data_IF_267722388824
#
_entry.id   IF_267722388824
#
_cell.length_a   1.000
_cell.length_b   1.000
_cell.length_c   1.000
_cell.angle_alpha   90.00
_cell.angle_beta   90.00
_cell.angle_gamma   90.00
#
_symmetry.space_group_name_H-M   'P 1'
#
loop_
_entity.id
_entity.type
_entity.pdbx_description
1 polymer ?
#
# COMPACT_ATOMS: atom_id res chain seq x y z
N UNK A 1 -2.91 8.30 23.21
CA UNK A 1 -3.74 7.49 23.69
C UNK A 1 -3.87 6.40 22.84
N UNK A 2 -4.17 5.04 23.35
CA UNK A 2 -3.82 4.15 22.96
C UNK A 2 -5.50 3.37 22.88
N UNK A 3 -5.98 3.22 22.09
CA UNK A 3 -7.55 2.61 22.42
C UNK A 3 -7.46 1.74 21.06
N UNK A 4 -8.85 0.82 20.93
CA UNK A 4 -9.16 -0.12 20.24
C UNK A 4 -9.01 -1.64 20.26
N UNK A 5 -9.37 -2.62 19.73
CA UNK A 5 -9.12 -4.13 19.83
C UNK A 5 -7.67 -4.59 20.92
N UNK A 6 -7.25 -3.54 20.47
CA UNK A 6 -5.74 -4.31 20.61
C UNK A 6 -5.36 -3.59 21.76
N UNK A 7 -5.64 -2.76 22.68
CA UNK A 7 -5.22 -1.60 23.85
C UNK A 7 -4.80 -2.81 24.45
N UNK A 8 -4.72 -3.66 24.87
CA UNK A 8 -4.45 -4.59 26.12
C UNK A 8 -3.02 -5.28 25.82
N UNK A 9 -2.96 -5.50 24.33
CA UNK A 9 -1.45 -5.59 23.74
C UNK A 9 -0.41 -4.73 23.78
N UNK A 10 -0.93 -3.68 23.27
CA UNK A 10 -0.21 -2.86 23.17
C UNK A 10 0.50 -2.48 24.65
N UNK A 11 -0.33 -2.24 25.56
CA UNK A 11 0.20 -1.70 26.45
C UNK A 11 0.68 -2.76 27.59
N UNK A 12 0.77 -3.99 26.78
CA UNK A 12 1.43 -5.00 27.59
C UNK A 12 3.25 -4.59 26.82
N UNK A 13 3.05 -4.32 25.50
CA UNK A 13 4.50 -3.94 25.15
C UNK A 13 4.74 -2.92 25.67
N UNK A 14 4.10 -2.29 25.82
CA UNK A 14 4.82 -0.64 26.07
C UNK A 14 5.19 -0.46 27.34
N UNK A 15 4.71 -1.75 28.53
CA UNK A 15 5.10 -1.64 29.68
C UNK A 15 6.39 -2.53 29.75
N UNK A 16 6.95 -3.70 28.73
CA UNK A 16 8.55 -4.15 28.76
C UNK A 16 8.78 -3.23 28.09
N UNK A 17 9.33 -2.38 27.36
CA UNK A 17 9.47 -1.29 27.33
C UNK A 17 10.08 -0.29 28.11
N UNK A 18 9.03 -0.04 28.84
CA UNK A 18 9.12 1.14 29.84
C UNK A 18 9.69 0.61 31.14
N UNK A 19 9.93 -1.19 31.24
CA UNK A 19 11.40 -1.60 32.26
C UNK A 19 12.41 -0.81 31.70
N UNK A 20 13.11 -0.26 30.75
CA UNK A 20 13.87 -0.14 30.41
C UNK A 20 14.23 1.61 31.26
N UNK A 21 15.36 1.49 32.06
CA UNK A 21 15.17 3.30 33.14
C UNK A 21 15.69 4.02 32.09
N UNK A 22 16.52 4.10 31.05
CA UNK A 22 17.09 4.97 29.74
C UNK A 22 16.21 6.29 30.23
N UNK A 23 14.53 5.58 29.31
CA UNK A 23 14.30 6.35 29.46
C UNK A 23 13.13 7.51 31.01
N UNK A 24 13.64 7.24 31.92
CA UNK A 24 13.04 7.24 33.13
C UNK A 24 14.06 7.82 34.19
N UNK A 25 14.01 9.20 34.62
CA UNK A 25 12.65 10.50 34.18
C UNK A 25 13.41 11.07 32.74
N UNK A 26 12.20 11.66 32.43
CA UNK A 26 12.60 12.60 30.88
C UNK A 26 14.00 13.27 31.12
N UNK A 27 14.82 13.23 30.13
CA UNK A 27 16.03 13.63 30.01
C UNK A 27 16.62 14.70 28.88
N UNK A 28 15.66 16.06 28.66
CA UNK A 28 16.28 16.43 27.23
C UNK A 28 14.78 15.60 25.77
N UNK A 29 14.11 14.58 26.33
CA UNK A 29 12.98 14.51 25.82
C UNK A 29 12.11 13.20 26.43
N UNK A 30 10.71 13.03 25.89
CA UNK A 30 10.25 12.10 26.59
C UNK A 30 9.60 10.98 25.53
N UNK A 31 9.42 10.23 26.00
CA UNK A 31 8.71 8.64 25.26
C UNK A 31 7.33 8.81 26.04
N UNK A 32 6.38 8.74 24.23
CA UNK A 32 5.19 8.88 23.77
C UNK A 32 4.74 7.27 23.14
N UNK A 33 3.76 6.70 23.95
CA UNK A 33 3.09 5.81 23.17
C UNK A 33 1.79 5.99 22.64
N UNK A 34 1.24 5.92 21.56
CA UNK A 34 0.10 6.10 20.63
C UNK A 34 0.06 5.36 20.35
N UNK A 35 -1.35 4.45 19.57
CA UNK A 35 -1.91 3.67 19.25
C UNK A 35 -3.49 3.27 18.86
N UNK A 36 -3.38 2.98 18.00
CA UNK A 36 -5.11 2.54 17.24
C UNK A 36 -4.80 1.64 16.52
N UNK A 37 -6.34 0.80 16.65
CA UNK A 37 -6.28 -0.65 15.60
C UNK A 37 -5.23 -1.70 16.66
N UNK A 38 -4.47 -1.89 14.99
CA UNK A 38 -3.60 -2.92 15.39
C UNK A 38 -2.06 -2.73 15.20
N UNK A 39 -2.08 -1.10 15.21
CA UNK A 39 -0.84 -0.49 15.28
C UNK A 39 -0.46 0.31 16.04
N UNK A 40 0.76 0.41 16.88
CA UNK A 40 1.04 1.57 17.94
C UNK A 40 2.74 1.95 17.59
N UNK A 41 2.82 3.21 17.66
CA UNK A 41 4.09 4.15 17.60
C UNK A 41 4.58 4.51 19.48
N UNK A 42 5.65 4.04 19.37
CA UNK A 42 6.68 5.10 20.29
C UNK A 42 7.58 5.82 20.01
N UNK A 43 7.31 7.35 19.88
CA UNK A 43 7.72 8.40 19.72
C UNK A 43 8.62 9.23 20.94
N UNK A 44 9.56 8.92 20.73
CA UNK A 44 10.60 10.20 21.79
C UNK A 44 10.75 11.49 20.70
N UNK A 45 10.02 12.42 22.03
CA UNK A 45 9.83 13.83 22.15
C UNK A 45 11.00 14.74 22.69
N UNK A 46 11.51 15.19 21.76
CA UNK A 46 12.49 16.28 22.26
C UNK A 46 12.20 17.36 22.86
N UNK A 47 12.78 18.01 23.87
CA UNK A 47 12.02 18.81 24.93
C UNK A 47 13.20 20.43 23.90
N UNK A 48 12.35 21.29 23.16
CA UNK A 48 13.07 22.40 22.22
C UNK A 48 12.34 23.34 23.25
N UNK A 49 13.50 25.01 23.68
CA UNK A 49 13.37 25.82 24.41
C UNK A 49 13.55 26.72 22.75
N UNK A 50 12.72 27.39 22.89
CA UNK A 50 12.14 28.56 22.10
C UNK A 50 11.87 29.91 22.85
N UNK A 51 12.28 31.55 22.84
CA UNK A 51 12.04 32.44 23.60
C UNK A 51 11.53 31.95 25.11
N UNK A 52 12.27 31.15 25.31
CA UNK A 52 11.97 31.13 27.15
C UNK A 52 10.65 29.71 27.34
N UNK A 53 10.02 29.61 25.51
CA UNK A 53 8.80 28.12 26.12
C UNK A 53 9.88 26.91 25.86
N UNK A 54 9.28 26.06 26.97
CA UNK A 54 9.41 24.51 26.37
C UNK A 54 8.30 24.16 25.69
N UNK A 55 8.87 23.28 24.25
CA UNK A 55 7.72 22.89 23.69
C UNK A 55 8.24 21.58 23.21
N UNK A 56 7.84 20.49 22.63
CA UNK A 56 8.04 19.08 22.94
C UNK A 56 7.78 19.11 20.51
N UNK A 57 9.46 18.62 20.60
CA UNK A 57 8.71 18.29 18.89
C UNK A 57 9.12 16.94 18.83
N UNK A 58 8.56 16.10 17.90
CA UNK A 58 8.82 14.63 17.24
C UNK A 58 9.92 14.40 16.83
N UNK A 59 11.08 13.48 17.16
CA UNK A 59 12.15 13.06 16.94
C UNK A 59 11.99 11.86 16.14
N UNK A 60 13.10 10.97 16.16
CA UNK A 60 12.82 9.62 15.94
C UNK A 60 11.52 8.97 16.42
N UNK A 61 10.94 7.94 15.94
CA UNK A 61 9.92 6.90 16.16
C UNK A 61 10.41 5.29 15.55
N UNK A 62 9.67 4.84 16.56
CA UNK A 62 9.71 2.64 16.04
C UNK A 62 7.73 2.88 16.33
N UNK A 63 7.59 2.29 15.29
CA UNK A 63 6.13 1.79 14.67
C UNK A 63 6.00 0.65 14.95
N UNK A 64 4.68 0.18 15.33
CA UNK A 64 4.35 -1.59 15.64
C UNK A 64 3.20 -1.72 15.18
N UNK A 65 3.43 -3.01 14.72
CA UNK A 65 2.32 -3.53 13.76
C UNK A 65 1.70 -4.99 14.48
N UNK A 66 0.70 -5.20 15.60
CA UNK A 66 -0.02 -6.55 15.76
C UNK A 66 -0.63 -7.17 14.64
N UNK A 67 -0.08 -8.72 14.42
CA UNK A 67 -0.79 -9.72 13.35
C UNK A 67 -1.33 -8.85 12.14
N UNK A 68 -0.22 -8.21 11.31
CA UNK A 68 -0.29 -7.45 10.11
C UNK A 68 1.14 -8.11 9.29
N UNK A 69 0.94 -8.84 8.61
CA UNK A 69 2.24 -9.30 7.91
C UNK A 69 2.35 -8.62 6.87
N UNK A 70 1.15 -8.03 5.97
CA UNK A 70 0.93 -6.96 5.13
C UNK A 70 1.74 -6.27 5.36
N UNK A 71 1.89 -5.63 6.19
CA UNK A 71 2.83 -4.05 6.73
C UNK A 71 4.36 -4.06 5.98
N UNK A 72 5.27 -5.59 5.71
CA UNK A 72 6.17 -5.63 5.66
C UNK A 72 6.54 -5.73 4.34
N UNK A 73 5.09 -5.60 3.11
CA UNK A 73 5.12 -5.68 1.75
C UNK A 73 5.59 -4.01 1.13
N UNK A 74 5.32 -2.93 2.20
CA UNK A 74 5.61 -1.65 1.78
C UNK A 74 4.62 -1.63 0.81
N UNK A 75 4.69 -1.55 -0.74
CA UNK A 75 3.56 -1.13 -1.59
C UNK A 75 2.56 -1.75 -1.92
N UNK A 76 1.64 -2.11 -2.05
CA UNK A 76 0.82 -3.14 -3.33
C UNK A 76 0.52 -2.68 -4.14
N UNK A 77 0.61 -3.79 -4.90
CA UNK A 77 0.61 -3.92 -6.89
C UNK A 77 -0.96 -4.14 -7.16
N UNK A 78 -1.17 -4.86 -6.38
CA UNK A 78 -3.20 -5.03 -6.54
C UNK A 78 -3.88 -5.63 -5.51
N UNK A 79 -4.70 -4.76 -5.10
CA UNK A 79 -5.24 -5.69 -3.50
C UNK A 79 -4.81 -7.00 -2.91
N UNK A 80 -3.98 -7.19 -2.10
CA UNK A 80 -4.13 -8.11 -1.67
C UNK A 80 -2.53 -9.20 -2.20
N UNK A 81 -2.12 -8.38 -3.15
CA UNK A 81 -1.06 -9.09 -3.91
C UNK A 81 0.20 -7.75 -4.21
N UNK A 82 1.51 -7.65 -3.90
CA UNK A 82 2.51 -7.52 -3.75
C UNK A 82 4.05 -7.92 -4.49
N UNK A 83 5.18 -7.18 -3.89
CA UNK A 83 6.24 -6.90 -4.59
C UNK A 83 6.84 -7.66 -3.64
N UNK A 84 7.58 -8.94 -3.67
CA UNK A 84 8.09 -10.05 -2.74
C UNK A 84 9.30 -9.23 -1.85
N UNK A 85 8.92 -9.23 -0.65
CA UNK A 85 10.61 -8.42 0.41
C UNK A 85 11.55 -9.12 0.06
N UNK A 86 12.53 -8.34 0.02
CA UNK A 86 13.77 -8.98 0.09
C UNK A 86 14.61 -8.94 2.00
N UNK A 87 15.03 -10.15 2.17
CA UNK A 87 15.18 -10.23 3.45
C UNK A 87 16.83 -9.64 3.04
N UNK A 88 16.82 -8.95 3.96
CA UNK A 88 18.10 -7.67 3.93
C UNK A 88 19.12 -8.16 5.36
N UNK A 89 18.52 -8.82 6.15
CA UNK A 89 19.50 -9.27 7.43
C UNK A 89 18.45 -9.56 8.10
N UNK A 90 19.32 -9.49 9.88
CA UNK A 90 18.92 -10.33 10.84
C UNK A 90 18.74 -8.95 12.11
N UNK A 91 17.85 -8.53 12.92
CA UNK A 91 17.40 -7.68 14.30
C UNK A 91 17.64 -8.75 15.10
N UNK A 92 18.95 -8.51 15.80
CA UNK A 92 18.70 -9.87 17.74
C UNK A 92 17.82 -11.17 16.89
N UNK A 93 18.39 -11.46 15.83
CA UNK A 93 18.30 -13.08 15.68
C UNK A 93 16.85 -13.25 14.25
N UNK A 94 16.17 -12.26 14.61
CA UNK A 94 14.41 -11.56 13.66
C UNK A 94 15.05 -11.56 12.36
N UNK A 95 14.21 -11.97 11.51
CA UNK A 95 14.73 -11.52 10.17
C UNK A 95 14.39 -10.18 10.19
N UNK A 96 14.75 -9.44 8.89
CA UNK A 96 14.80 -8.09 8.96
C UNK A 96 14.92 -8.14 7.14
N UNK A 97 13.26 -7.29 6.46
CA UNK A 97 12.83 -7.89 4.93
C UNK A 97 13.26 -5.87 4.75
N UNK A 98 13.74 -5.51 3.39
CA UNK A 98 13.30 -4.26 2.83
C UNK A 98 12.41 -4.27 1.54
N UNK A 99 11.43 -3.39 1.37
CA UNK A 99 10.36 -3.16 0.73
C UNK A 99 9.95 -1.64 0.41
N UNK A 100 10.47 -1.24 -0.82
CA UNK A 100 9.71 0.15 -1.21
C UNK A 100 10.61 1.41 -0.07
N UNK A 101 11.84 1.03 -0.14
CA UNK A 101 13.26 2.06 0.57
C UNK A 101 12.63 1.79 1.91
N UNK A 102 11.75 0.98 2.70
CA UNK A 102 12.16 0.27 4.32
C UNK A 102 12.42 -0.45 4.74
N UNK A 103 12.76 -0.47 5.83
CA UNK A 103 13.48 -2.17 6.74
C UNK A 103 12.40 -2.13 7.81
N UNK A 104 11.58 -3.43 7.75
CA UNK A 104 10.91 -3.91 8.29
C UNK A 104 11.47 -5.65 9.12
N UNK A 105 11.53 -4.87 10.60
CA UNK A 105 11.87 -6.37 11.54
C UNK A 105 10.61 -7.37 12.05
N UNK A 106 9.82 -8.35 11.14
CA UNK A 106 9.53 -9.96 11.91
C UNK A 106 9.55 -10.59 13.18
N UNK A 107 8.97 -10.46 13.69
CA UNK A 107 9.00 -11.13 15.55
C UNK A 107 7.83 -12.06 15.25
N UNK A 108 7.95 -12.89 15.05
CA UNK A 108 7.29 -14.47 15.17
C UNK A 108 7.60 -15.25 15.70
N UNK A 109 6.63 -16.59 16.44
CA UNK A 109 6.93 -17.91 16.77
C UNK A 109 5.86 -18.45 15.21
N UNK A 110 5.49 -18.63 14.99
CA UNK A 110 4.87 -19.10 13.42
C UNK A 110 6.21 -19.58 12.79
N UNK A 111 5.41 -21.07 12.44
CA UNK A 111 6.62 -21.77 11.72
C UNK A 111 6.20 -21.18 10.26
N UNK A 112 4.96 -21.15 9.45
CA UNK A 112 4.23 -20.72 8.54
C UNK A 112 5.10 -19.80 7.42
N UNK A 113 5.01 -20.03 5.97
CA UNK A 113 6.36 -19.24 5.28
C UNK A 113 5.05 -17.40 5.34
N UNK A 114 5.39 -16.94 5.50
CA UNK A 114 4.85 -15.15 5.48
C UNK A 114 4.15 -15.00 4.02
N UNK A 115 4.69 -15.53 3.18
CA UNK A 115 4.31 -15.34 1.73
C UNK A 115 4.38 -16.31 0.93
N UNK A 116 3.33 -16.68 0.03
CA UNK A 116 2.94 -17.53 -0.81
C UNK A 116 3.03 -16.66 -2.37
N UNK A 117 3.62 -17.24 -3.22
CA UNK A 117 3.58 -16.74 -4.98
C UNK A 117 2.23 -16.55 -5.10
N UNK A 118 2.00 -15.37 -6.25
CA UNK A 118 0.74 -15.05 -6.48
C UNK A 118 0.65 -15.98 -7.79
N UNK A 119 -0.32 -16.63 -8.47
CA UNK A 119 -0.47 -17.48 -9.43
C UNK A 119 -1.12 -15.90 -10.47
N UNK A 120 -0.53 -16.47 -11.49
CA UNK A 120 -0.64 -15.06 -12.84
C UNK A 120 -2.79 -15.01 -13.09
N UNK A 121 -3.31 -16.15 -12.72
CA UNK A 121 -4.19 -15.70 -12.73
C UNK A 121 -5.16 -15.16 -11.65
N UNK A 122 -4.49 -14.99 -10.63
CA UNK A 122 -5.13 -14.61 -8.96
C UNK A 122 -4.73 -12.89 -9.76
N UNK A 123 -3.63 -12.59 -10.08
CA UNK A 123 -3.17 -11.67 -10.43
C UNK A 123 -3.96 -10.74 -10.83
N UNK A 124 -4.21 -11.28 -12.65
CA UNK A 124 -4.95 -10.85 -13.19
C UNK A 124 -6.45 -10.38 -12.37
N UNK A 125 -7.32 -11.33 -11.84
CA UNK A 125 -8.55 -11.38 -11.67
C UNK A 125 -8.40 -10.10 -10.58
N UNK A 126 -7.34 -9.73 -9.97
CA UNK A 126 -7.26 -8.87 -8.89
C UNK A 126 -7.27 -7.65 -9.53
N UNK A 127 -6.30 -7.52 -10.94
CA UNK A 127 -6.06 -6.00 -11.61
C UNK A 127 -7.26 -5.60 -12.01
N UNK A 128 -8.11 -7.03 -12.68
CA UNK A 128 -9.31 -6.74 -13.01
C UNK A 128 -10.32 -6.44 -12.38
N UNK A 129 -10.57 -7.03 -10.93
CA UNK A 129 -11.29 -6.24 -10.24
C UNK A 129 -11.03 -5.26 -9.81
N UNK A 130 -10.03 -4.54 -9.25
CA UNK A 130 -9.61 -2.98 -8.86
C UNK A 130 -9.95 -2.34 -10.42
N UNK A 131 -9.74 -2.50 -11.58
CA UNK A 131 -10.23 -2.01 -13.08
C UNK A 131 -11.86 -1.58 -13.23
N UNK A 132 -12.29 -2.44 -12.56
CA UNK A 132 -13.70 -3.06 -12.68
C UNK A 132 -14.59 -1.63 -11.68
N UNK A 133 -13.72 -1.52 -10.47
CA UNK A 133 -13.96 -0.39 -9.40
C UNK A 133 -13.86 0.68 -9.98
N UNK A 134 -12.43 1.14 -10.38
CA UNK A 134 -11.97 2.54 -10.99
C UNK A 134 -12.37 2.89 -12.34
N UNK A 135 -12.96 2.09 -12.91
CA UNK A 135 -13.44 2.57 -14.63
C UNK A 135 -14.68 1.99 -14.47
N UNK A 136 -15.75 1.89 -13.90
CA UNK A 136 -17.08 1.42 -13.85
C UNK A 136 -17.42 1.38 -15.49
N UNK A 137 -18.18 0.49 -15.51
CA UNK A 137 -19.27 -0.23 -17.01
C UNK A 137 -20.05 1.55 -17.17
N UNK A 138 -20.55 1.92 -16.31
CA UNK A 138 -20.96 3.18 -16.30
C UNK A 138 -20.18 4.51 -16.93
N UNK A 139 -18.98 4.36 -17.00
CA UNK A 139 -18.17 4.96 -17.08
C UNK A 139 -17.04 4.45 -18.88
N UNK A 140 -17.84 3.55 -19.36
CA UNK A 140 -17.47 2.94 -20.59
C UNK A 140 -17.57 4.09 -21.48
N UNK A 141 -17.44 4.74 -22.26
CA UNK A 141 -17.59 5.90 -23.76
C UNK A 141 -18.18 4.73 -24.77
N UNK A 142 -19.95 4.61 -24.79
CA UNK A 142 -21.05 4.37 -25.33
C UNK A 142 -21.20 5.25 -26.51
N UNK A 143 -22.06 4.00 -27.80
CA UNK A 143 -22.15 5.11 -28.60
C UNK A 143 -23.76 5.84 -27.80
N UNK A 144 -24.31 5.02 -26.81
CA UNK A 144 -25.27 5.82 -26.16
C UNK A 144 -25.00 6.68 -25.62
N UNK A 145 -23.95 7.08 -24.92
CA UNK A 145 -23.65 8.29 -23.85
C UNK A 145 -23.24 9.38 -25.01
N UNK A 146 -22.23 8.78 -25.96
CA UNK A 146 -22.15 10.37 -27.20
C UNK A 146 -23.48 10.82 -27.29
N UNK A 147 -24.11 9.62 -27.71
CA UNK A 147 -25.57 10.49 -28.74
C UNK A 147 -26.68 10.86 -27.61
N UNK A 148 -26.80 11.00 -26.16
CA UNK A 148 -27.43 11.73 -25.23
C UNK A 148 -26.48 12.90 -25.15
N UNK A 149 -25.51 12.96 -25.10
CA UNK A 149 -24.84 14.26 -24.94
C UNK A 149 -24.77 15.19 -26.41
N UNK A 150 -25.25 14.64 -27.39
CA UNK A 150 -25.61 15.16 -28.98
C UNK A 150 -26.65 15.44 -28.95
N UNK A 151 -27.40 14.38 -28.24
CA UNK A 151 -29.20 15.16 -28.36
C UNK A 151 -29.48 16.29 -27.18
N UNK A 152 -28.49 16.58 -26.28
CA UNK A 152 -29.16 17.57 -25.77
C UNK A 152 -27.72 18.75 -26.15
N UNK A 153 -27.25 19.24 -26.48
CA UNK A 153 -26.50 20.24 -27.51
C UNK A 153 -27.20 20.26 -28.67
N UNK A 154 -28.07 19.45 -29.44
CA UNK A 154 -28.61 19.45 -31.04
C UNK A 154 -30.55 20.10 -29.96
N UNK A 155 -30.36 20.24 -28.56
CA UNK A 155 -31.59 20.78 -27.90
C UNK A 155 -31.39 22.07 -27.38
N UNK A 156 -29.90 22.63 -27.09
CA UNK A 156 -29.27 23.53 -27.00
C UNK A 156 -29.60 24.70 -28.62
N UNK A 157 -29.14 23.84 -29.27
CA UNK A 157 -29.01 24.48 -30.62
C UNK A 157 -30.48 24.66 -30.94
N UNK A 158 -31.43 24.07 -30.69
CA UNK A 158 -32.81 24.47 -31.29
C UNK A 158 -33.23 25.68 -30.11
N UNK A 159 -33.07 25.84 -29.28
CA UNK A 159 -33.48 27.05 -28.25
C UNK A 159 -32.52 28.09 -29.38
N UNK A 160 -31.10 27.67 -29.39
CA UNK A 160 -30.37 28.85 -29.50
C UNK A 160 -30.77 29.41 -30.79
N UNK A 161 -31.46 28.75 -31.70
CA UNK A 161 -31.80 29.32 -33.40
C UNK A 161 -33.11 30.22 -32.99
N UNK A 162 -33.99 30.41 -32.33
CA UNK A 162 -34.80 31.46 -32.19
C UNK A 162 -34.59 32.73 -31.42
N UNK A 163 -32.91 32.27 -31.02
CA UNK A 163 -32.94 33.90 -30.55
C UNK A 163 -31.52 34.47 -31.06
N UNK A 164 -30.77 33.85 -31.74
CA UNK A 164 -29.64 34.61 -32.53
C UNK A 164 -28.96 32.51 -33.34
N UNK A 165 -29.52 33.41 -34.85
CA UNK A 165 -29.13 32.53 -35.56
C UNK A 165 -27.97 32.34 -36.08
N UNK A 166 -26.96 33.42 -35.68
CA UNK A 166 -25.52 33.54 -36.46
C UNK A 166 -24.65 32.66 -34.84
N UNK A 167 -25.06 32.72 -33.81
CA UNK A 167 -24.47 31.75 -32.82
C UNK A 167 -25.22 30.47 -33.23
N UNK A 168 -26.01 30.28 -33.57
CA UNK A 168 -26.57 28.64 -33.24
C UNK A 168 -26.12 28.17 -34.44
N UNK A 169 -25.62 28.82 -35.93
CA UNK A 169 -24.43 28.30 -36.80
C UNK A 169 -23.32 27.61 -36.11
N UNK A 170 -22.26 28.75 -35.92
CA UNK A 170 -20.95 28.34 -34.82
C UNK A 170 -21.55 26.83 -33.79
N UNK A 171 -22.56 26.90 -33.11
CA UNK A 171 -22.97 25.47 -32.39
C UNK A 171 -23.42 24.11 -32.95
N UNK A 172 -23.65 24.73 -34.11
CA UNK A 172 -24.12 23.57 -35.36
C UNK A 172 -22.66 22.70 -35.71
N UNK A 173 -21.57 23.89 -36.29
CA UNK A 173 -20.45 23.79 -36.57
C UNK A 173 -19.60 22.96 -35.55
N UNK A 174 -19.80 23.15 -34.12
CA UNK A 174 -19.38 22.45 -33.10
C UNK A 174 -19.87 21.09 -32.84
N UNK A 175 -21.09 20.72 -33.19
CA UNK A 175 -21.99 19.80 -32.64
C UNK A 175 -21.59 18.64 -34.30
N UNK A 176 -21.46 19.19 -35.27
CA UNK A 176 -20.95 17.89 -36.30
C UNK A 176 -19.55 17.61 -36.17
N UNK A 177 -18.48 18.61 -36.08
CA UNK A 177 -16.80 18.03 -35.14
C UNK A 177 -16.89 17.49 -34.38
N UNK A 178 -17.69 17.91 -33.30
CA UNK A 178 -18.09 16.64 -32.17
C UNK A 178 -18.58 15.12 -32.78
N UNK A 179 -19.61 14.75 -33.73
CA UNK A 179 -20.27 14.29 -34.40
C UNK A 179 -18.71 13.24 -34.99
N UNK A 180 -17.93 14.00 -35.61
CA UNK A 180 -16.92 13.47 -36.16
C UNK A 180 -15.85 12.65 -35.47
N UNK A 181 -15.72 13.45 -34.44
CA UNK A 181 -14.62 13.22 -33.71
C UNK A 181 -15.33 11.73 -32.24
N UNK A 182 -16.21 11.84 -32.29
CA UNK A 182 -17.20 10.69 -32.02
C UNK A 182 -17.09 9.55 -32.33
N UNK A 183 -16.88 9.38 -34.00
CA UNK A 183 -17.25 8.40 -34.71
C UNK A 183 -15.86 7.87 -34.53
N UNK A 184 -14.97 8.24 -34.50
CA UNK A 184 -13.45 7.90 -34.46
C UNK A 184 -12.97 7.42 -33.01
N UNK A 185 -13.89 7.82 -31.91
CA UNK A 185 -13.40 7.37 -30.66
C UNK A 185 -14.61 6.18 -30.32
N UNK A 186 -15.89 6.19 -30.36
CA UNK A 186 -16.83 4.72 -30.60
C UNK A 186 -15.80 3.62 -31.45
N UNK A 187 -15.21 3.42 -32.40
CA UNK A 187 -14.71 2.26 -32.54
C UNK A 187 -13.09 1.52 -32.07
N UNK A 188 -12.93 2.45 -30.78
CA UNK A 188 -12.04 1.85 -29.92
C UNK A 188 -12.83 1.28 -28.33
N UNK A 189 -13.59 0.28 -28.76
CA UNK A 189 -14.11 -0.88 -28.12
C UNK A 189 -13.08 -1.38 -27.54
N UNK A 190 -11.73 -1.46 -28.13
CA UNK A 190 -10.87 -2.23 -27.78
C UNK A 190 -10.20 -1.44 -26.92
N UNK A 191 -10.06 -0.25 -26.35
CA UNK A 191 -9.25 0.43 -25.57
C UNK A 191 -9.38 0.92 -23.62
N UNK A 192 -11.45 -0.18 -23.71
CA UNK A 192 -11.52 -0.09 -22.21
C UNK A 192 -10.59 -1.37 -21.20
N UNK A 193 -9.66 -0.87 -20.23
CA UNK A 193 -8.81 -1.16 -19.17
C UNK A 193 -9.50 -2.54 -18.87
N UNK A 194 -10.06 -2.57 -18.07
CA UNK A 194 -11.07 -4.05 -17.94
C UNK A 194 -10.99 -5.01 -19.14
N UNK A 195 -11.90 -4.44 -20.15
CA UNK A 195 -11.91 -5.81 -21.18
C UNK A 195 -10.48 -6.46 -21.93
N UNK A 196 -9.36 -5.07 -21.51
CA UNK A 196 -7.90 -5.81 -22.16
C UNK A 196 -7.24 -6.52 -21.11
N UNK A 197 -7.32 -6.58 -19.85
CA UNK A 197 -6.98 -7.53 -18.75
C UNK A 197 -7.68 -8.61 -19.01
N UNK A 198 -8.71 -8.53 -18.77
CA UNK A 198 -9.98 -9.72 -19.77
C UNK A 198 -9.49 -10.51 -20.87
N UNK A 199 -9.12 -9.78 -21.54
CA UNK A 199 -8.75 -10.66 -22.69
C UNK A 199 -7.02 -11.16 -22.69
N UNK A 200 -6.30 -10.62 -21.96
CA UNK A 200 -4.82 -10.98 -21.41
C UNK A 200 -5.21 -12.50 -20.62
N UNK A 201 -5.92 -12.61 -19.86
CA UNK A 201 -6.26 -13.87 -19.04
C UNK A 201 -6.85 -14.92 -20.03
N UNK A 202 -8.30 -14.22 -20.48
CA UNK A 202 -8.62 -15.28 -21.34
C UNK A 202 -7.44 -16.12 -23.08
N UNK A 203 -6.59 -15.13 -23.27
CA UNK A 203 -5.76 -15.48 -24.21
C UNK A 203 -4.13 -16.70 -23.79
N UNK A 204 -4.19 -16.35 -22.08
CA UNK A 204 -3.42 -16.99 -21.31
C UNK A 204 -3.99 -18.80 -21.11
N UNK A 205 -3.25 -19.82 -21.73
CA UNK A 205 -2.97 -21.32 -21.30
C UNK A 205 -3.28 -21.84 -20.07
N UNK A 206 -4.33 -22.62 -19.21
CA UNK A 206 -4.64 -23.16 -17.92
C UNK A 206 -3.33 -23.25 -17.12
N UNK A 207 -2.74 -24.29 -17.95
CA UNK A 207 -1.27 -24.33 -17.42
C UNK A 207 -0.37 -23.68 -16.82
N UNK A 208 -0.16 -22.34 -18.14
CA UNK A 208 0.18 -21.20 -17.56
C UNK A 208 0.05 -20.46 -16.54
N UNK A 209 -1.27 -20.33 -16.53
CA UNK A 209 -2.10 -19.40 -15.38
C UNK A 209 -2.29 -19.71 -13.91
N UNK A 210 -1.45 -21.10 -13.77
CA UNK A 210 -1.07 -21.71 -12.38
C UNK A 210 0.38 -21.28 -12.30
N UNK A 211 1.34 -20.59 -13.12
CA UNK A 211 2.25 -20.28 -12.85
C UNK A 211 2.69 -19.28 -11.96
N UNK A 212 3.69 -19.27 -11.40
CA UNK A 212 3.93 -18.11 -10.41
C UNK A 212 3.83 -16.52 -11.17
N UNK A 213 3.50 -15.59 -10.98
CA UNK A 213 3.57 -14.15 -11.74
C UNK A 213 5.06 -13.34 -11.19
N UNK A 214 5.09 -12.59 -12.25
CA UNK A 214 6.05 -11.61 -12.38
C UNK A 214 5.92 -10.44 -12.92
N UNK A 215 6.27 -9.01 -12.47
CA UNK A 215 5.74 -8.28 -12.79
C UNK A 215 7.25 -7.10 -12.97
N UNK A 216 6.58 -6.25 -14.17
CA UNK A 216 7.46 -4.97 -15.19
C UNK A 216 6.95 -4.47 -15.08
N UNK A 217 7.19 -3.05 -15.12
CA UNK A 217 7.19 -2.01 -15.68
C UNK A 217 7.64 -1.96 -17.40
N UNK A 218 8.98 -2.55 -17.60
CA UNK A 218 9.16 -2.53 -19.08
C UNK A 218 8.20 -3.57 -19.88
N UNK A 219 7.43 -4.25 -19.36
CA UNK A 219 6.62 -5.47 -20.24
C UNK A 219 5.34 -4.26 -20.12
N UNK A 220 5.46 -3.53 -19.75
CA UNK A 220 3.82 -2.72 -20.20
C UNK A 220 4.75 -1.19 -21.64
N UNK A 221 5.63 -0.63 -21.31
CA UNK A 221 6.48 -0.21 -22.27
C UNK A 221 6.83 -0.36 -23.49
N UNK A 222 7.11 -2.04 -23.39
CA UNK A 222 7.31 -2.92 -24.39
C UNK A 222 5.74 -3.67 -25.61
N UNK A 223 4.55 -3.23 -24.93
CA UNK A 223 3.20 -3.53 -24.72
C UNK A 223 3.57 -4.66 -24.95
N UNK A 224 4.10 -5.79 -24.39
CA UNK A 224 4.10 -7.16 -23.92
C UNK A 224 3.38 -7.74 -23.60
N UNK A 225 2.69 -6.86 -22.12
CA UNK A 225 1.54 -7.25 -21.53
C UNK A 225 0.69 -5.55 -20.97
N UNK A 226 -0.77 -5.61 -21.07
CA UNK A 226 -1.38 -4.69 -20.41
C UNK A 226 -1.75 -4.58 -18.92
N UNK A 227 -1.08 -5.69 -18.33
CA UNK A 227 -0.88 -5.49 -16.71
C UNK A 227 0.38 -5.55 -15.81
N UNK A 228 1.26 -5.43 -17.22
CA UNK A 228 2.48 -5.68 -16.23
C UNK A 228 3.22 -6.93 -15.88
N UNK A 229 2.40 -8.08 -16.61
CA UNK A 229 2.85 -9.17 -16.35
C UNK A 229 3.80 -9.84 -17.27
N UNK A 230 5.14 -10.49 -16.68
CA UNK A 230 6.14 -10.46 -17.78
C UNK A 230 5.61 -12.01 -18.42
N UNK A 231 5.80 -12.29 -19.76
CA UNK A 231 5.99 -14.05 -20.72
C UNK A 231 6.27 -14.71 -19.23
N UNK A 232 6.17 -15.84 -19.62
CA UNK A 232 6.91 -17.05 -19.12
C UNK A 232 8.03 -17.39 -19.42
N UNK A 233 8.93 -17.52 -18.36
CA UNK A 233 10.68 -17.61 -18.90
C UNK A 233 11.36 -16.44 -19.26
N UNK A 234 10.76 -15.19 -19.04
CA UNK A 234 11.31 -14.19 -19.53
C UNK A 234 11.56 -13.03 -18.19
N UNK A 235 11.48 -13.83 -16.96
CA UNK A 235 11.70 -13.27 -15.31
C UNK A 235 12.72 -12.80 -15.00
N UNK A 236 13.86 -12.57 -16.30
CA UNK A 236 15.07 -11.97 -15.63
C UNK A 236 15.31 -10.30 -15.36
N UNK A 237 15.06 -9.79 -14.04
CA UNK A 237 14.68 -8.88 -13.48
C UNK A 237 13.53 -8.28 -13.44
N UNK A 238 12.62 -9.30 -13.12
CA UNK A 238 11.58 -8.76 -12.69
C UNK A 238 11.49 -8.91 -11.28
N UNK A 239 10.22 -8.27 -10.85
CA UNK A 239 9.73 -8.44 -9.59
C UNK A 239 8.75 -9.89 -9.44
N UNK A 240 9.21 -10.40 -8.53
CA UNK A 240 7.97 -11.55 -8.11
C UNK A 240 7.29 -11.18 -7.42
N UNK A 241 5.97 -11.97 -7.36
CA UNK A 241 4.30 -11.28 -7.07
C UNK A 241 4.50 -12.39 -6.05
N UNK A 242 3.95 -11.72 -4.71
CA UNK A 242 3.57 -12.38 -3.39
C UNK A 242 2.47 -12.19 -3.16
N UNK A 243 1.42 -12.87 -2.06
CA UNK A 243 0.45 -12.41 -1.33
C UNK A 243 0.92 -13.50 0.03
N UNK A 244 0.11 -12.93 1.29
CA UNK A 244 0.24 -13.29 2.62
C UNK A 244 -0.21 -14.65 2.39
N UNK A 245 0.19 -15.41 3.14
CA UNK A 245 -0.15 -16.64 3.34
C UNK A 245 -1.50 -16.99 3.66
N UNK A 246 -2.24 -17.48 3.18
CA UNK A 246 -4.10 -17.70 3.80
C UNK A 246 -3.87 -18.43 4.81
N UNK A 247 -2.87 -19.40 5.15
CA UNK A 247 -2.65 -20.27 6.20
C UNK A 247 -2.56 -19.65 7.47
N UNK A 248 -1.64 -18.30 7.52
CA UNK A 248 -1.03 -17.53 8.03
C UNK A 248 -2.06 -16.50 8.73
N UNK A 249 -2.69 -16.01 7.72
CA UNK A 249 -3.46 -14.65 7.74
C UNK A 249 -4.92 -15.16 8.64
N UNK A 250 -5.18 -16.32 8.01
CA UNK A 250 -6.63 -17.49 9.11
C UNK A 250 -5.98 -17.30 10.25
N UNK A 251 -4.73 -17.82 10.82
CA UNK A 251 -4.86 -18.30 12.60
C UNK A 251 -4.79 -16.60 12.94
N UNK A 252 -3.88 -15.12 12.16
CA UNK A 252 -3.96 -14.04 12.50
C UNK A 252 -5.11 -13.20 12.96
N UNK A 253 -5.56 -13.51 12.07
CA UNK A 253 -7.10 -12.63 11.95
C UNK A 253 -7.99 -13.32 13.14
N UNK A 254 -8.08 -14.75 13.53
CA UNK A 254 -8.63 -14.96 14.60
C UNK A 254 -8.01 -14.93 16.11
N UNK A 255 -6.76 -13.99 15.74
CA UNK A 255 -6.20 -14.22 17.29
C UNK A 255 -6.56 -13.06 18.15
N UNK A 256 -6.83 -13.23 19.52
CA UNK A 256 -6.31 -11.91 19.88
C UNK A 256 -5.43 -11.83 21.45
N UNK A 257 -4.70 -11.78 20.63
CA UNK A 257 -3.35 -11.91 21.47
C UNK A 257 -2.11 -11.86 20.28
N UNK A 258 -1.33 -11.15 20.63
CA UNK A 258 0.14 -11.28 19.53
C UNK A 258 0.59 -12.43 19.15
N UNK A 259 0.49 -12.73 17.91
CA UNK A 259 1.68 -13.69 17.90
C UNK A 259 2.38 -13.37 16.36
N UNK A 260 2.11 -12.52 15.82
CA UNK A 260 3.10 -11.64 14.65
C UNK A 260 3.57 -10.04 15.08
N UNK A 261 4.85 -10.01 14.94
CA UNK A 261 4.55 -8.16 15.29
C UNK A 261 5.91 -8.05 13.98
N UNK A 262 5.30 -6.84 13.12
CA UNK A 262 6.72 -5.87 12.74
C UNK A 262 6.99 -4.81 13.30
N UNK A 263 8.07 -4.46 12.94
CA UNK A 263 8.56 -3.49 13.35
C UNK A 263 9.57 -2.46 12.50
N UNK A 264 9.07 -0.86 12.34
CA UNK A 264 9.37 0.15 11.35
C UNK A 264 9.93 0.92 12.09
N UNK A 265 11.37 1.21 11.40
CA UNK A 265 11.88 2.22 12.40
C UNK A 265 11.87 3.61 11.27
N UNK A 266 12.14 4.64 11.78
CA UNK A 266 11.31 6.20 11.40
C UNK A 266 12.52 6.78 12.14
N UNK A 267 13.83 6.95 11.67
CA UNK A 267 14.80 8.05 11.97
C UNK A 267 14.92 9.39 10.87
N UNK A 268 14.74 10.24 11.87
CA UNK A 268 14.68 11.25 11.03
C UNK A 268 16.30 11.90 11.11
N UNK A 269 16.52 12.39 10.11
CA UNK A 269 17.72 13.14 10.30
C UNK A 269 17.83 14.45 10.43
N UNK A 270 18.11 14.44 11.88
CA UNK A 270 17.87 15.56 13.03
C UNK A 270 19.04 16.88 12.90
N UNK A 271 18.57 17.87 12.13
CA UNK A 271 19.87 19.11 13.02
C UNK A 271 19.16 19.71 13.98
N UNK A 272 20.11 20.17 15.07
CA UNK A 272 20.03 20.59 15.94
C UNK A 272 19.15 19.88 17.23
N UNK A 273 19.56 19.07 17.92
CA UNK A 273 19.13 18.75 19.52
C UNK A 273 18.69 17.12 19.87
N UNK A 274 18.82 16.92 18.39
CA UNK A 274 17.74 15.83 18.70
C UNK A 274 18.81 14.45 18.39
N UNK A 275 20.16 14.55 18.53
CA UNK A 275 20.88 13.51 18.59
C UNK A 275 20.70 12.46 19.65
N UNK A 276 19.95 13.09 21.25
CA UNK A 276 20.23 12.54 22.53
C UNK A 276 18.57 11.39 22.39
N UNK A 277 17.90 11.90 21.46
CA UNK A 277 16.44 11.05 21.54
C UNK A 277 17.05 10.07 20.66
N UNK A 278 17.73 10.11 19.04
CA UNK A 278 18.18 9.63 18.44
C UNK A 278 19.51 8.01 18.63
N UNK A 279 20.35 8.80 19.81
CA UNK A 279 21.29 7.72 19.89
C UNK A 279 20.51 6.72 21.37
N UNK A 280 19.62 7.05 22.06
CA UNK A 280 18.48 6.49 23.08
C UNK A 280 18.01 5.35 22.40
N UNK A 281 17.21 5.60 21.02
CA UNK A 281 16.51 5.01 19.77
C UNK A 281 17.44 3.33 20.05
N UNK A 282 18.98 3.96 19.54
CA UNK A 282 19.82 3.09 19.06
C UNK A 282 20.91 1.85 20.31
N UNK A 283 20.78 2.72 21.00
CA UNK A 283 20.37 1.87 22.65
C UNK A 283 19.45 0.97 23.02
N UNK A 284 18.28 1.14 22.74
CA UNK A 284 17.34 0.49 22.95
C UNK A 284 17.08 -0.83 21.85
N UNK A 285 17.78 -0.30 20.80
CA UNK A 285 17.80 -1.21 19.51
C UNK A 285 18.88 -2.53 19.80
N UNK A 286 20.00 -1.75 20.95
CA UNK A 286 20.78 -3.06 21.21
C UNK A 286 20.96 -3.79 22.54
N UNK A 287 19.37 -3.38 23.44
CA UNK A 287 18.82 -3.61 24.32
C UNK A 287 18.59 -5.18 24.54
N UNK A 288 19.38 -6.56 23.92
CA UNK A 288 18.62 -7.77 24.12
C UNK A 288 17.28 -8.15 24.82
N UNK A 289 18.09 -7.65 26.31
CA UNK A 289 16.65 -7.88 27.68
C UNK A 289 15.30 -7.73 26.77
N UNK A 290 15.58 -6.60 26.75
CA UNK A 290 14.01 -5.86 26.16
C UNK A 290 13.40 -6.53 25.03
N UNK A 291 14.16 -6.80 23.79
CA UNK A 291 13.56 -7.43 22.93
C UNK A 291 13.32 -9.02 23.10
N UNK A 292 14.05 -9.78 23.39
CA UNK A 292 13.73 -10.87 24.33
C UNK A 292 12.54 -11.44 25.30
N UNK A 293 12.53 -10.49 26.67
CA UNK A 293 11.03 -9.87 26.78
C UNK A 293 9.79 -9.96 26.02
N UNK A 294 10.07 -8.78 24.80
CA UNK A 294 8.83 -8.79 23.69
C UNK A 294 8.82 -10.05 22.88
N UNK A 295 10.16 -11.02 22.72
CA UNK A 295 9.47 -11.95 21.90
C UNK A 295 8.52 -13.56 23.04
N UNK A 296 9.64 -13.28 24.07
CA UNK A 296 8.45 -14.41 25.04
C UNK A 296 7.37 -13.65 25.01
N UNK A 297 6.70 -12.64 25.17
CA UNK A 297 5.39 -12.01 24.88
C UNK A 297 4.37 -13.04 24.03
N UNK A 298 5.21 -12.96 22.93
CA UNK A 298 4.64 -13.21 21.75
C UNK A 298 4.29 -14.66 21.95
N UNK A 299 3.17 -15.39 21.43
CA UNK A 299 2.45 -16.60 21.36
C UNK A 299 2.28 -17.17 19.96
#
# INVERSE_FOLDING_TARGET
MVSGLWETEIKKLSAIISTWKEILPPKGFEVRFSGINNSFEMSFAAYIKREGQRTTHSATSISFSINNPADICGMTVVDGIYIKPVECGFFQGFPKFSASGYETVVITKQKLPIFVPATREEFLNAMIAKAQKDYPQSEKFTESKASKEIEEMERVYRQLLEVDKTAAEEVKKGIDEIKKELKGMVTKDEDYYPDLLKKELDKMPENERKLPAFFSLSAIDERVSVSGLVKVGHNKGADTLVKVNPALDKILSQAKYTRFLTIHMQQEQGENGFHLADSKIRELMKNELIWKRIYESIK
#
